data_IF_579916754104
#
_entry.id   IF_579916754104
#
_cell.length_a   1.000
_cell.length_b   1.000
_cell.length_c   1.000
_cell.angle_alpha   90.00
_cell.angle_beta   90.00
_cell.angle_gamma   90.00
#
_symmetry.space_group_name_H-M   'P 1'
#
loop_
_entity.id
_entity.type
_entity.pdbx_description
1 polymer ?
#
# COMPACT_ATOMS: atom_id res chain seq x y z
N UNK A 1 -0.88 11.21 -21.81
CA UNK A 1 -0.96 10.14 -21.17
C UNK A 1 -0.40 9.11 -22.20
N UNK A 2 0.30 8.05 -21.46
CA UNK A 2 1.04 6.89 -22.84
C UNK A 2 0.56 5.94 -22.43
N UNK A 3 -0.20 4.85 -23.00
CA UNK A 3 -0.31 3.64 -23.11
C UNK A 3 -0.17 2.72 -22.60
N UNK A 4 -0.14 2.11 -21.26
CA UNK A 4 0.40 1.43 -19.92
C UNK A 4 0.62 0.21 -20.77
N UNK A 5 1.80 -0.55 -20.33
CA UNK A 5 2.20 -2.04 -20.90
C UNK A 5 1.65 -2.81 -20.20
N UNK A 6 0.93 -4.08 -20.46
CA UNK A 6 0.45 -5.11 -19.72
C UNK A 6 1.15 -5.61 -18.31
N UNK A 7 1.00 -5.65 -17.20
CA UNK A 7 1.59 -5.84 -15.97
C UNK A 7 0.54 -7.01 -15.07
N UNK A 8 0.31 -7.67 -16.03
CA UNK A 8 -0.94 -8.83 -15.39
C UNK A 8 -0.29 -9.39 -14.64
N UNK A 9 0.92 -9.69 -14.46
CA UNK A 9 1.83 -10.48 -13.67
C UNK A 9 2.17 -10.57 -12.49
N UNK A 10 1.73 -8.63 -12.03
CA UNK A 10 2.21 -8.34 -10.88
C UNK A 10 0.29 -8.37 -9.91
N UNK A 11 0.05 -9.21 -9.13
CA UNK A 11 -0.76 -9.59 -8.59
C UNK A 11 -1.27 -8.61 -7.84
N UNK A 12 -0.04 -8.37 -7.11
CA UNK A 12 -0.32 -7.21 -5.89
C UNK A 12 0.09 -5.85 -6.29
N UNK A 13 -0.07 -5.41 -7.75
CA UNK A 13 0.40 -3.62 -7.58
C UNK A 13 0.00 -2.73 -7.04
N UNK A 14 -1.71 -2.86 -6.42
CA UNK A 14 -2.07 -1.83 -5.81
C UNK A 14 -1.54 -1.74 -4.70
N UNK A 15 -1.59 -3.18 -3.92
CA UNK A 15 -0.99 -2.84 -2.50
C UNK A 15 0.36 -2.07 -2.38
N UNK A 16 1.72 -2.58 -3.58
CA UNK A 16 2.42 -1.99 -3.26
C UNK A 16 2.88 -0.57 -3.56
N UNK A 17 1.97 -0.02 -4.63
CA UNK A 17 1.49 1.15 -4.79
C UNK A 17 1.60 2.12 -3.67
N UNK A 18 0.37 1.48 -3.02
CA UNK A 18 0.24 2.59 -1.85
C UNK A 18 1.42 2.28 -0.49
N UNK A 19 1.86 0.78 -0.36
CA UNK A 19 2.90 0.78 0.45
C UNK A 19 3.95 1.93 0.45
N UNK A 20 4.58 1.71 -0.81
CA UNK A 20 5.48 2.84 -1.68
C UNK A 20 5.39 4.11 -1.19
N UNK A 21 3.96 4.76 -1.82
CA UNK A 21 3.41 6.05 -1.29
C UNK A 21 3.38 6.24 0.45
N UNK A 22 2.68 5.40 0.89
CA UNK A 22 3.27 5.72 2.11
C UNK A 22 4.47 5.74 2.86
N UNK A 23 5.38 4.96 2.35
CA UNK A 23 6.83 5.13 2.66
C UNK A 23 7.23 6.03 2.10
N UNK A 24 7.38 7.03 0.96
CA UNK A 24 7.49 7.94 0.87
C UNK A 24 7.17 9.20 1.46
N UNK A 25 5.61 9.47 2.04
CA UNK A 25 5.06 10.48 2.61
C UNK A 25 5.49 10.19 4.23
N UNK A 26 6.03 9.56 4.84
CA UNK A 26 7.01 9.40 6.07
C UNK A 26 8.31 9.91 5.87
N UNK A 27 8.73 9.31 4.45
CA UNK A 27 10.17 10.24 4.87
C UNK A 27 10.45 11.57 4.02
N UNK A 28 9.26 11.97 3.21
CA UNK A 28 8.90 13.35 3.31
C UNK A 28 8.80 14.14 4.64
N UNK A 29 7.82 13.75 5.47
CA UNK A 29 7.64 14.04 6.57
C UNK A 29 8.69 14.04 7.76
N UNK A 30 9.68 13.09 7.67
CA UNK A 30 10.76 13.02 8.13
C UNK A 30 11.52 13.99 8.34
N UNK A 31 11.75 14.44 6.68
CA UNK A 31 12.96 15.74 6.81
C UNK A 31 12.00 17.19 6.60
N UNK A 32 10.69 16.88 6.96
CA UNK A 32 10.06 17.92 6.95
C UNK A 32 10.23 18.29 8.85
N UNK A 33 10.59 17.67 9.17
CA UNK A 33 10.76 17.58 11.24
C UNK A 33 12.05 18.17 11.12
N UNK A 34 12.84 17.66 10.17
CA UNK A 34 14.22 18.37 10.41
C UNK A 34 14.67 19.85 9.68
N UNK A 35 14.07 19.84 8.48
CA UNK A 35 14.15 21.54 7.65
C UNK A 35 13.07 21.89 7.58
N UNK A 36 12.64 23.06 8.25
CA UNK A 36 10.85 24.23 8.08
C UNK A 36 10.61 24.42 6.39
N UNK A 37 11.31 23.63 5.48
CA UNK A 37 11.00 24.32 4.01
C UNK A 37 10.06 23.42 3.19
N UNK A 38 10.68 21.94 3.92
CA UNK A 38 9.32 21.23 3.13
C UNK A 38 8.00 21.55 4.11
N UNK A 39 6.54 21.78 3.76
CA UNK A 39 6.00 21.44 4.46
C UNK A 39 5.31 20.23 4.93
N UNK A 40 5.22 19.45 6.00
CA UNK A 40 4.48 18.05 6.16
C UNK A 40 2.96 18.14 5.47
N UNK A 41 3.36 16.69 5.05
CA UNK A 41 2.07 15.99 4.25
C UNK A 41 0.88 15.76 5.60
N UNK A 42 -0.02 16.24 5.81
CA UNK A 42 -0.83 16.22 6.78
C UNK A 42 -2.57 15.23 6.04
N UNK A 43 -2.89 15.18 4.79
CA UNK A 43 -3.70 14.44 3.75
C UNK A 43 -3.60 14.61 2.82
N UNK A 44 -4.18 13.17 2.29
CA UNK A 44 -3.62 12.73 0.76
C UNK A 44 -4.97 11.92 0.44
N UNK A 45 -5.60 12.68 -0.85
CA UNK A 45 -7.28 12.08 -1.22
C UNK A 45 -6.21 11.20 -2.56
N UNK A 46 -6.95 10.23 -2.69
CA UNK A 46 -6.29 9.01 -3.78
C UNK A 46 -7.67 8.87 -4.42
N UNK A 47 -7.08 8.26 -5.49
CA UNK A 47 -7.77 8.00 -6.80
C UNK A 47 -8.05 6.51 -6.77
N UNK A 48 -8.49 5.75 -7.35
CA UNK A 48 -8.90 4.38 -7.60
C UNK A 48 -7.81 4.30 -8.60
N UNK A 49 -6.68 2.95 -8.02
CA UNK A 49 -5.12 3.14 -8.03
C UNK A 49 -5.47 1.76 -9.42
N UNK A 50 -5.03 1.48 -10.41
CA UNK A 50 -5.50 0.92 -11.49
C UNK A 50 -6.77 0.84 -12.40
N UNK A 51 -7.93 1.54 -11.57
CA UNK A 51 -9.17 1.07 -11.42
C UNK A 51 -10.22 0.82 -13.48
N UNK A 52 -9.33 1.87 -13.57
CA UNK A 52 -9.52 2.27 -15.52
C UNK A 52 -9.00 1.98 -16.54
N UNK A 53 -7.85 1.94 -17.21
CA UNK A 53 -7.23 1.22 -18.21
C UNK A 53 -6.59 -0.09 -17.49
N UNK A 54 -5.98 0.24 -16.44
CA UNK A 54 -5.35 -0.94 -15.55
C UNK A 54 -6.28 -2.22 -15.20
N UNK A 55 -7.53 -2.46 -15.53
CA UNK A 55 -8.29 -3.21 -15.61
C UNK A 55 -8.34 -3.91 -13.99
N UNK A 56 -8.19 -3.32 -13.11
CA UNK A 56 -8.08 -4.10 -11.97
C UNK A 56 -9.74 -3.30 -11.45
N UNK A 57 -10.27 -4.81 -10.29
CA UNK A 57 -11.88 -4.60 -10.28
C UNK A 57 -11.67 -3.13 -9.23
N UNK A 58 -12.57 -2.06 -9.00
CA UNK A 58 -12.69 -1.28 -7.52
C UNK A 58 -12.75 -2.14 -6.60
N UNK A 59 -13.43 -3.58 -6.35
CA UNK A 59 -13.18 -4.71 -4.76
C UNK A 59 -12.03 -4.65 -4.67
N UNK A 60 -11.07 -5.42 -5.62
CA UNK A 60 -9.71 -5.66 -5.43
C UNK A 60 -9.37 -4.84 -5.29
N UNK A 61 -8.90 -3.18 -5.84
CA UNK A 61 -8.47 -2.44 -5.52
C UNK A 61 -8.33 -1.68 -4.21
N UNK A 62 -9.82 -1.57 -3.31
CA UNK A 62 -10.13 -1.46 -1.96
C UNK A 62 -9.43 -2.48 -1.09
N UNK A 63 -9.58 -3.80 -1.24
CA UNK A 63 -9.17 -4.70 -0.42
C UNK A 63 -7.14 -4.27 -0.19
N UNK A 64 -6.84 -4.71 -1.70
CA UNK A 64 -5.06 -3.69 -1.45
C UNK A 64 -4.77 -2.81 -1.22
N UNK A 65 -5.94 -1.59 -0.50
CA UNK A 65 -5.50 -0.72 -0.48
C UNK A 65 -5.75 -0.71 1.13
N UNK A 66 -6.75 -1.26 2.08
CA UNK A 66 -7.28 -1.43 2.82
C UNK A 66 -6.19 -1.95 3.88
N UNK A 67 -5.81 -2.97 3.46
CA UNK A 67 -4.43 -4.29 3.84
C UNK A 67 -3.26 -3.58 3.62
N UNK A 68 -2.58 -2.58 2.72
CA UNK A 68 -1.53 -1.43 2.65
C UNK A 68 -1.46 -1.40 4.03
N UNK A 69 -2.61 -0.28 4.33
CA UNK A 69 -2.79 0.95 5.26
C UNK A 69 -2.77 -0.02 6.61
N UNK A 70 -3.34 -1.09 6.87
CA UNK A 70 -3.48 -2.20 7.79
C UNK A 70 -2.45 -2.45 8.64
N UNK A 71 -1.37 -3.24 6.67
CA UNK A 71 0.13 -3.50 7.07
C UNK A 71 0.88 -2.89 7.80
N UNK A 72 0.99 -1.38 6.99
CA UNK A 72 1.72 -0.57 7.11
C UNK A 72 1.48 0.00 8.39
N UNK A 73 0.06 0.38 8.90
CA UNK A 73 0.27 0.95 10.32
C UNK A 73 0.97 -0.36 11.05
N UNK A 74 0.42 -1.45 11.20
CA UNK A 74 0.90 -2.60 12.36
C UNK A 74 2.69 -2.44 11.74
N UNK A 75 3.27 -2.56 10.90
CA UNK A 75 4.82 -2.39 10.81
C UNK A 75 5.61 -0.93 11.34
N UNK A 76 4.49 -0.18 11.48
CA UNK A 76 5.03 1.16 12.42
C UNK A 76 4.80 0.37 13.84
N UNK A 77 3.76 0.05 14.09
CA UNK A 77 3.72 0.08 15.91
C UNK A 77 4.18 -1.14 16.08
N UNK A 78 4.85 -2.05 15.72
CA UNK A 78 5.19 -3.28 15.94
C UNK A 78 6.49 -3.78 15.30
N UNK A 79 7.60 -3.03 15.10
CA UNK A 79 8.98 -2.75 14.34
C UNK A 79 9.54 -4.29 14.30
N UNK A 80 9.48 -4.65 15.71
CA UNK A 80 10.29 -6.34 15.90
C UNK A 80 9.77 -7.38 15.45
N UNK A 81 8.19 -6.98 15.57
CA UNK A 81 7.24 -8.22 14.85
C UNK A 81 7.88 -8.56 13.56
N UNK A 82 7.86 -7.09 12.67
CA UNK A 82 7.89 -7.03 11.19
C UNK A 82 9.00 -7.56 10.56
N UNK A 83 10.25 -6.76 11.50
CA UNK A 83 11.46 -7.52 11.16
C UNK A 83 12.13 -8.58 11.12
N UNK A 84 11.43 -9.40 12.18
CA UNK A 84 11.53 -10.81 12.72
C UNK A 84 10.65 -11.71 11.54
N UNK A 85 10.17 -11.25 10.72
CA UNK A 85 9.25 -12.50 10.00
C UNK A 85 9.73 -12.74 8.93
N UNK A 86 10.13 -14.37 9.22
CA UNK A 86 10.42 -15.17 8.57
C UNK A 86 9.22 -15.58 7.41
N UNK A 87 10.27 -16.48 6.20
CA UNK A 87 8.89 -16.76 5.20
C UNK A 87 7.89 -17.44 5.23
N UNK A 88 7.89 -18.44 6.59
CA UNK A 88 6.67 -19.16 7.13
C UNK A 88 5.78 -17.95 7.23
N UNK A 89 6.07 -17.06 8.34
CA UNK A 89 4.75 -16.36 9.00
C UNK A 89 4.23 -15.39 7.96
N UNK A 90 5.02 -14.93 6.90
CA UNK A 90 4.48 -14.15 5.32
C UNK A 90 3.52 -15.20 4.71
N UNK A 91 3.60 -15.99 4.66
CA UNK A 91 2.80 -17.33 3.96
C UNK A 91 1.72 -17.84 4.63
N UNK A 92 1.59 -17.26 6.34
CA UNK A 92 0.28 -17.49 6.65
C UNK A 92 -0.37 -15.64 7.02
N UNK A 93 0.31 -14.93 6.28
CA UNK A 93 -0.44 -13.69 6.09
C UNK A 93 -0.62 -13.32 4.44
N UNK A 94 -1.71 -14.43 3.68
CA UNK A 94 -1.65 -13.83 2.36
C UNK A 94 -2.54 -12.56 2.01
N UNK A 95 -2.01 -11.84 1.03
CA UNK A 95 -2.89 -10.60 0.72
C UNK A 95 -4.08 -10.86 0.51
N UNK A 96 -4.39 -12.50 -0.34
CA UNK A 96 -6.02 -12.90 -0.81
C UNK A 96 -6.82 -13.22 0.33
N UNK A 97 -7.10 -12.22 1.55
CA UNK A 97 -8.10 -12.35 2.71
C UNK A 97 -9.42 -12.39 1.61
N UNK A 98 -10.25 -13.18 2.08
CA UNK A 98 -11.58 -13.13 1.52
C UNK A 98 -12.27 -12.31 2.69
N UNK A 99 -12.15 -10.90 2.00
CA UNK A 99 -13.11 -10.45 2.61
C UNK A 99 -14.58 -10.50 3.18
N UNK A 100 -15.36 -9.80 4.17
CA UNK A 100 -16.48 -9.71 4.79
C UNK A 100 -17.16 -9.99 3.67
N UNK A 101 -17.23 -8.80 2.37
CA UNK A 101 -18.01 -8.41 1.15
C UNK A 101 -17.71 -9.50 -0.04
N UNK A 102 -17.03 -11.02 0.28
CA UNK A 102 -17.30 -11.21 -1.05
C UNK A 102 -17.94 -12.36 -1.33
N UNK A 103 -19.05 -11.69 -0.96
CA UNK A 103 -20.61 -13.11 -1.18
C UNK A 103 -21.37 -12.55 -2.69
#
# INVERSE_FOLDING_TARGET
MRFPSSVAWHREIVYNCVWSLLVEIDEHNNRAAVDPQPFPIETVVMTGLATGIGCVSANQCAKHTALAFAHYHDAKTNPEKWSAMTWGDIAEHPLNIRLPTDY
#
